data_IF_088216045174
#
_entry.id   IF_088216045174
#
_cell.length_a   1.000
_cell.length_b   1.000
_cell.length_c   1.000
_cell.angle_alpha   90.00
_cell.angle_beta   90.00
_cell.angle_gamma   90.00
#
_symmetry.space_group_name_H-M   'P 1'
#
loop_
_entity.id
_entity.type
_entity.pdbx_description
1 polymer ?
#
# COMPACT_ATOMS: atom_id res chain seq x y z
N UNK A 1 -47.43 38.87 42.49
CA UNK A 1 -47.50 38.44 41.02
C UNK A 1 -47.70 36.45 41.52
N UNK A 2 -48.93 36.38 42.21
CA UNK A 2 -48.95 35.18 42.74
C UNK A 2 -49.49 34.06 41.33
N UNK A 3 -48.80 33.04 41.39
CA UNK A 3 -49.44 31.91 40.68
C UNK A 3 -50.59 31.24 40.52
N UNK A 4 -51.32 31.11 39.95
CA UNK A 4 -52.79 30.37 39.72
C UNK A 4 -52.51 28.89 39.82
N UNK A 5 -52.81 28.50 40.74
CA UNK A 5 -52.89 26.94 40.23
C UNK A 5 -54.38 26.31 39.58
N UNK A 6 -54.47 25.60 38.77
CA UNK A 6 -55.09 25.26 37.62
C UNK A 6 -55.48 23.58 38.20
N UNK A 7 -56.49 23.36 38.68
CA UNK A 7 -56.87 22.21 39.12
C UNK A 7 -57.21 20.86 37.74
N UNK A 8 -56.45 19.81 37.50
CA UNK A 8 -56.62 19.22 36.19
C UNK A 8 -58.41 18.66 36.42
N UNK A 9 -59.06 19.13 35.85
CA UNK A 9 -60.75 18.62 35.51
C UNK A 9 -60.76 17.08 35.28
N UNK A 10 -61.08 16.17 35.96
CA UNK A 10 -61.59 14.81 35.30
C UNK A 10 -62.75 14.75 34.59
N UNK A 11 -62.88 14.68 34.06
CA UNK A 11 -64.34 14.30 32.63
C UNK A 11 -63.61 12.39 32.14
N UNK A 12 -64.79 11.53 32.74
CA UNK A 12 -65.22 10.36 32.78
C UNK A 12 -66.16 10.25 31.19
N UNK A 13 -65.82 9.50 30.82
CA UNK A 13 -66.41 8.89 29.82
C UNK A 13 -66.99 8.82 28.72
N UNK A 14 -66.28 8.97 27.41
CA UNK A 14 -67.29 8.12 26.06
C UNK A 14 -66.51 7.74 25.57
N UNK A 15 -66.58 6.24 24.90
CA UNK A 15 -66.39 5.44 23.78
C UNK A 15 -65.15 5.91 22.66
N UNK A 16 -64.21 5.07 21.92
CA UNK A 16 -64.48 4.91 20.55
C UNK A 16 -63.02 5.72 19.84
N UNK A 17 -61.51 4.94 20.19
CA UNK A 17 -60.88 4.95 18.96
C UNK A 17 -59.77 3.99 19.23
N UNK A 18 -60.29 2.43 18.47
CA UNK A 18 -59.02 1.41 18.74
C UNK A 18 -57.75 1.48 18.52
N UNK A 19 -57.00 1.72 19.75
CA UNK A 19 -55.56 1.40 19.26
C UNK A 19 -55.38 0.05 18.88
N UNK A 20 -54.68 -0.68 18.42
CA UNK A 20 -54.41 -1.96 17.69
C UNK A 20 -53.45 -2.67 18.99
N UNK A 21 -54.78 -3.55 19.90
CA UNK A 21 -53.85 -4.10 20.86
C UNK A 21 -52.67 -4.88 20.21
N UNK A 22 -51.59 -5.27 20.43
CA UNK A 22 -50.48 -6.11 19.41
C UNK A 22 -51.44 -7.49 20.51
N UNK A 23 -51.60 -8.26 19.68
CA UNK A 23 -52.27 -9.67 19.61
C UNK A 23 -51.40 -10.36 19.44
N UNK A 24 -50.01 -10.98 20.54
CA UNK A 24 -49.06 -11.69 20.61
C UNK A 24 -48.96 -13.55 20.37
N UNK A 25 -50.16 -13.51 19.94
CA UNK A 25 -50.88 -14.69 19.70
C UNK A 25 -51.36 -15.91 18.34
N UNK A 26 -51.41 -14.71 17.29
CA UNK A 26 -51.27 -15.30 16.44
C UNK A 26 -49.94 -15.65 15.17
N UNK A 27 -49.53 -16.64 14.93
CA UNK A 27 -48.25 -17.36 14.45
C UNK A 27 -48.50 -16.79 12.91
N UNK A 28 -49.66 -16.56 12.66
CA UNK A 28 -49.81 -16.13 10.73
C UNK A 28 -49.52 -14.78 10.45
N UNK A 29 -49.42 -13.58 11.28
CA UNK A 29 -48.94 -12.01 10.86
C UNK A 29 -47.29 -12.20 11.21
N UNK A 30 -46.63 -12.86 11.50
CA UNK A 30 -45.11 -12.87 10.72
C UNK A 30 -45.34 -13.37 9.44
N UNK A 31 -44.63 -11.97 9.03
CA UNK A 31 -44.46 -11.94 7.37
C UNK A 31 -44.08 -12.74 6.69
N UNK A 32 -45.06 -13.77 5.99
CA UNK A 32 -44.78 -14.69 5.16
C UNK A 32 -44.11 -14.02 4.01
N UNK A 33 -42.80 -14.07 3.88
CA UNK A 33 -42.27 -13.87 3.05
C UNK A 33 -42.65 -14.43 1.79
N UNK A 34 -42.63 -13.81 0.31
CA UNK A 34 -43.64 -14.33 -0.68
C UNK A 34 -43.04 -15.32 -1.25
N UNK A 35 -43.44 -17.13 -1.19
CA UNK A 35 -42.45 -17.57 -1.81
C UNK A 35 -41.95 -17.46 -2.61
N UNK A 36 -40.68 -18.14 -2.73
CA UNK A 36 -39.60 -17.83 -3.34
C UNK A 36 -40.03 -18.36 -5.03
N UNK A 37 -41.15 -17.88 -5.47
CA UNK A 37 -40.94 -18.21 -7.00
C UNK A 37 -39.80 -17.68 -7.84
N UNK A 38 -38.80 -17.65 -7.49
CA UNK A 38 -37.17 -17.46 -8.05
C UNK A 38 -37.69 -18.21 -9.26
N UNK A 39 -38.57 -17.85 -10.66
CA UNK A 39 -38.82 -18.64 -11.79
C UNK A 39 -37.06 -19.38 -12.10
N UNK A 40 -37.12 -20.41 -13.11
CA UNK A 40 -35.73 -20.87 -12.96
C UNK A 40 -34.46 -20.15 -14.31
N UNK A 41 -36.13 -19.14 -14.69
CA UNK A 41 -35.16 -18.60 -15.94
C UNK A 41 -34.62 -17.04 -15.13
N UNK A 42 -35.36 -16.48 -14.05
CA UNK A 42 -34.21 -15.38 -13.35
C UNK A 42 -33.22 -15.83 -12.78
N UNK A 43 -32.87 -17.16 -12.29
CA UNK A 43 -32.11 -17.62 -11.73
C UNK A 43 -30.54 -17.81 -12.88
N UNK A 44 -31.53 -18.28 -13.92
CA UNK A 44 -30.36 -18.46 -15.10
C UNK A 44 -29.95 -17.29 -16.00
N UNK A 45 -30.92 -15.61 -15.81
CA UNK A 45 -30.40 -14.44 -15.87
C UNK A 45 -29.89 -14.06 -15.05
N UNK A 46 -29.61 -14.42 -13.69
CA UNK A 46 -28.71 -13.56 -12.81
C UNK A 46 -27.33 -14.61 -13.19
N UNK A 47 -27.60 -16.12 -13.43
CA UNK A 47 -26.41 -17.30 -13.70
C UNK A 47 -25.64 -16.64 -15.03
N UNK A 48 -25.97 -16.02 -15.60
CA UNK A 48 -25.41 -15.35 -17.32
C UNK A 48 -25.13 -14.55 -16.45
N UNK A 49 -25.54 -13.36 -16.27
CA UNK A 49 -24.88 -11.93 -16.22
C UNK A 49 -23.88 -12.09 -15.05
N UNK A 50 -24.20 -13.18 -14.23
CA UNK A 50 -22.63 -13.44 -12.89
C UNK A 50 -21.24 -14.13 -13.93
N UNK A 51 -22.14 -15.30 -14.87
CA UNK A 51 -20.62 -15.49 -15.66
C UNK A 51 -20.06 -14.97 -16.64
N UNK A 52 -20.87 -13.99 -17.13
CA UNK A 52 -20.81 -12.94 -18.25
C UNK A 52 -19.29 -11.96 -17.30
N UNK A 53 -19.81 -11.70 -16.69
CA UNK A 53 -18.48 -11.05 -15.60
C UNK A 53 -18.00 -11.48 -14.78
N UNK A 54 -17.88 -12.73 -14.43
CA UNK A 54 -16.85 -13.64 -14.12
C UNK A 54 -16.13 -13.77 -15.07
N UNK A 55 -16.19 -14.19 -16.52
CA UNK A 55 -15.37 -13.61 -17.37
C UNK A 55 -15.16 -12.87 -17.77
N UNK A 56 -15.22 -11.74 -17.89
CA UNK A 56 -14.71 -10.48 -17.79
C UNK A 56 -13.92 -9.73 -16.57
N UNK A 57 -14.04 -10.04 -16.03
CA UNK A 57 -13.25 -9.77 -13.99
C UNK A 57 -11.90 -10.31 -14.45
N UNK A 58 -11.41 -11.41 -15.18
CA UNK A 58 -9.84 -11.70 -15.48
C UNK A 58 -9.30 -11.51 -16.57
N UNK A 59 -9.82 -10.56 -17.68
CA UNK A 59 -9.60 -10.05 -19.02
C UNK A 59 -9.24 -8.23 -18.20
N UNK A 60 -10.37 -7.64 -17.60
CA UNK A 60 -10.50 -6.53 -17.05
C UNK A 60 -8.88 -6.12 -16.19
N UNK A 61 -9.03 -7.46 -15.23
CA UNK A 61 -7.93 -7.03 -14.28
C UNK A 61 -6.41 -7.27 -14.86
N UNK A 62 -6.25 -7.64 -15.98
CA UNK A 62 -5.46 -8.14 -16.63
C UNK A 62 -4.89 -7.13 -17.46
N UNK A 63 -5.96 -6.35 -18.08
CA UNK A 63 -5.63 -4.87 -18.71
C UNK A 63 -5.08 -3.56 -17.51
N UNK A 64 -5.69 -3.72 -16.12
CA UNK A 64 -5.50 -2.74 -15.40
C UNK A 64 -3.74 -3.29 -14.98
N UNK A 65 -3.71 -4.16 -14.40
CA UNK A 65 -2.48 -4.73 -13.91
C UNK A 65 -1.29 -4.50 -15.33
N UNK A 66 -1.36 -5.16 -16.28
CA UNK A 66 -0.52 -4.34 -17.46
C UNK A 66 -0.45 -2.82 -17.53
N UNK A 67 -1.70 -2.26 -17.55
CA UNK A 67 -1.32 -0.62 -17.69
C UNK A 67 -0.60 0.18 -16.55
N UNK A 68 -1.12 -0.38 -15.60
CA UNK A 68 -0.77 0.26 -14.39
C UNK A 68 0.62 -0.40 -13.61
N UNK A 69 1.11 -1.25 -13.88
CA UNK A 69 2.06 -2.05 -13.49
C UNK A 69 3.40 -1.27 -13.39
N UNK A 70 3.97 -0.57 -14.74
CA UNK A 70 5.07 0.22 -14.64
C UNK A 70 5.02 1.88 -13.76
N UNK A 71 4.01 2.32 -13.89
CA UNK A 71 4.10 3.73 -13.20
C UNK A 71 3.37 2.78 -11.55
N UNK A 72 3.36 2.04 -11.45
CA UNK A 72 2.85 1.83 -9.67
C UNK A 72 4.50 0.71 -9.11
N UNK A 73 5.23 0.40 -10.14
CA UNK A 73 6.48 0.39 -9.67
C UNK A 73 7.37 1.05 -9.33
N UNK A 74 7.46 1.78 -10.33
CA UNK A 74 8.23 3.48 -10.47
C UNK A 74 7.74 3.83 -9.27
N UNK A 75 6.35 4.22 -8.87
CA UNK A 75 6.32 4.74 -7.50
C UNK A 75 6.20 4.16 -6.10
N UNK A 76 6.07 2.87 -6.25
CA UNK A 76 6.53 1.94 -5.16
C UNK A 76 7.78 2.15 -5.07
N UNK A 77 9.43 1.74 -5.84
CA UNK A 77 10.47 2.40 -5.92
C UNK A 77 10.82 3.67 -5.65
N UNK A 78 10.08 4.22 -5.84
CA UNK A 78 10.12 6.13 -5.58
C UNK A 78 9.91 6.14 -4.28
N UNK A 79 8.63 5.92 -3.78
CA UNK A 79 8.15 5.64 -2.21
C UNK A 79 9.83 5.15 -1.33
N UNK A 80 9.81 3.70 -1.68
CA UNK A 80 10.88 2.96 -0.93
C UNK A 80 12.48 3.35 -0.90
N UNK A 81 12.96 4.23 -2.24
CA UNK A 81 14.09 5.29 -2.45
C UNK A 81 14.07 6.04 -1.49
N UNK A 82 12.83 7.01 -1.04
CA UNK A 82 12.92 8.11 -0.15
C UNK A 82 12.64 6.88 1.26
N UNK A 83 12.29 6.30 2.19
CA UNK A 83 12.04 5.78 3.22
C UNK A 83 13.77 5.27 3.27
N UNK A 84 14.07 5.01 2.33
CA UNK A 84 15.72 4.11 2.41
C UNK A 84 16.31 5.45 2.77
N UNK A 85 16.28 6.46 2.10
CA UNK A 85 16.82 7.63 1.94
C UNK A 85 17.01 8.46 3.42
N UNK A 86 15.42 8.30 3.91
CA UNK A 86 15.38 8.75 5.56
C UNK A 86 15.97 7.74 6.67
N UNK A 87 15.95 5.86 6.39
CA UNK A 87 16.96 5.12 6.92
C UNK A 87 18.38 5.50 7.26
N UNK A 88 19.12 5.64 6.07
CA UNK A 88 20.25 6.03 6.16
C UNK A 88 20.45 7.39 6.34
N UNK A 89 19.68 8.31 6.69
CA UNK A 89 20.03 10.20 7.17
C UNK A 89 19.55 9.50 8.44
N UNK A 90 19.13 8.98 8.84
CA UNK A 90 18.38 8.77 10.33
C UNK A 90 19.86 7.63 10.98
N UNK A 91 20.50 6.79 10.55
CA UNK A 91 21.68 6.00 10.87
C UNK A 91 22.83 7.45 11.14
N UNK A 92 23.16 8.17 9.91
CA UNK A 92 24.18 9.47 9.72
C UNK A 92 24.11 9.36 11.01
N UNK A 93 22.18 10.02 11.62
CA UNK A 93 22.53 11.07 12.59
C UNK A 93 22.72 10.37 13.87
N UNK A 94 21.96 9.18 13.94
CA UNK A 94 22.32 8.09 15.16
C UNK A 94 24.11 7.86 15.20
N UNK A 95 24.88 7.78 14.01
CA UNK A 95 26.19 7.74 14.12
C UNK A 95 27.08 8.91 14.93
N UNK A 96 26.39 10.13 14.42
CA UNK A 96 26.87 11.10 14.69
C UNK A 96 26.48 11.79 16.19
N UNK A 97 25.60 11.14 16.84
CA UNK A 97 25.28 11.27 18.18
C UNK A 97 26.15 10.06 19.29
N UNK A 98 26.68 9.41 18.22
CA UNK A 98 27.64 8.89 19.17
C UNK A 98 28.89 9.11 19.59
N UNK A 99 29.78 10.14 20.73
CA UNK A 99 30.43 10.83 21.18
C UNK A 99 31.70 9.92 20.45
N UNK A 100 32.89 10.21 19.88
CA UNK A 100 33.91 9.80 19.42
C UNK A 100 33.88 8.98 17.87
N UNK A 101 32.42 8.98 17.06
CA UNK A 101 32.45 7.88 15.90
C UNK A 101 32.68 9.13 15.08
N UNK A 102 32.88 9.95 14.76
CA UNK A 102 33.35 10.97 13.86
C UNK A 102 35.09 10.87 14.01
N UNK A 103 35.53 10.83 15.04
CA UNK A 103 36.71 11.16 15.25
C UNK A 103 36.94 9.94 14.71
N UNK A 104 36.76 8.76 14.87
CA UNK A 104 37.50 7.59 14.63
C UNK A 104 37.14 7.32 12.77
N UNK A 105 36.15 7.77 12.64
CA UNK A 105 35.98 8.21 10.96
C UNK A 105 36.99 8.55 10.23
N UNK A 106 37.01 9.78 10.81
CA UNK A 106 37.85 10.83 10.16
C UNK A 106 39.60 10.48 10.73
N UNK A 107 40.05 9.54 11.62
CA UNK A 107 40.81 9.00 11.75
C UNK A 107 41.49 7.88 10.47
N UNK A 108 40.23 6.86 10.17
CA UNK A 108 39.85 5.86 9.47
C UNK A 108 40.06 6.41 7.70
N UNK A 109 39.47 7.32 7.64
CA UNK A 109 39.65 8.42 6.48
C UNK A 109 41.16 8.83 6.04
N UNK A 110 41.83 9.20 6.96
CA UNK A 110 42.91 9.81 6.69
C UNK A 110 44.05 8.73 6.68
N UNK A 111 43.84 7.65 7.35
CA UNK A 111 44.74 6.56 7.45
C UNK A 111 44.52 5.75 5.72
N UNK A 112 42.88 5.40 5.98
CA UNK A 112 43.49 5.04 4.41
C UNK A 112 43.69 5.27 3.20
N UNK A 113 42.90 6.85 3.08
CA UNK A 113 43.75 8.38 2.40
C UNK A 113 44.99 7.52 1.85
N UNK A 114 45.93 8.61 3.41
CA UNK A 114 47.26 8.42 3.07
C UNK A 114 47.78 7.07 2.62
N UNK A 115 47.26 6.16 3.10
CA UNK A 115 47.99 4.69 2.99
C UNK A 115 47.93 4.06 1.19
N UNK A 116 46.41 4.68 0.75
CA UNK A 116 46.01 4.84 -0.65
C UNK A 116 46.98 5.33 -1.67
N UNK A 117 46.66 6.67 -1.22
CA UNK A 117 47.94 7.67 -1.94
C UNK A 117 49.40 7.02 -1.86
N UNK A 118 49.82 6.95 -0.52
CA UNK A 118 51.00 6.24 -1.08
C UNK A 118 51.22 4.83 -1.66
N UNK A 119 50.36 3.77 -1.41
CA UNK A 119 50.73 2.74 -2.03
C UNK A 119 49.89 2.46 -3.37
N UNK A 120 49.17 3.04 -4.27
CA UNK A 120 48.75 3.47 -5.56
C UNK A 120 49.10 4.38 -6.49
N UNK A 121 49.13 5.70 -5.79
CA UNK A 121 49.41 6.97 -6.33
C UNK A 121 50.92 7.60 -6.66
N UNK A 122 51.57 7.36 -5.61
CA UNK A 122 53.42 7.45 -5.61
C UNK A 122 53.86 6.94 -6.76
N UNK A 123 53.71 5.29 -7.08
CA UNK A 123 54.44 4.48 -7.93
C UNK A 123 53.77 4.50 -9.74
N UNK A 124 54.61 4.72 -9.97
CA UNK A 124 54.31 5.01 -11.41
C UNK A 124 53.59 3.15 -11.54
N UNK A 125 54.20 2.11 -11.19
CA UNK A 125 53.98 0.48 -11.94
C UNK A 125 51.98 0.98 -11.40
N UNK A 126 51.54 0.68 -10.10
CA UNK A 126 50.87 1.18 -9.36
C UNK A 126 49.87 2.02 -10.20
N UNK A 127 50.00 2.62 -10.46
CA UNK A 127 49.14 3.95 -11.28
C UNK A 127 48.71 3.11 -12.52
N UNK A 128 49.16 2.54 -12.85
CA UNK A 128 49.21 2.08 -14.11
C UNK A 128 48.10 0.85 -14.32
N UNK A 129 48.46 0.01 -12.76
CA UNK A 129 47.35 -1.36 -12.35
C UNK A 129 46.32 -0.17 -12.12
N UNK A 130 46.51 0.39 -10.92
CA UNK A 130 44.88 0.53 -11.11
C UNK A 130 44.23 1.68 -11.89
N UNK A 131 44.25 2.21 -12.78
CA UNK A 131 43.47 2.50 -14.14
C UNK A 131 43.23 1.29 -14.83
N UNK A 132 43.98 0.52 -15.32
CA UNK A 132 43.58 -0.99 -15.87
C UNK A 132 42.42 -1.42 -15.02
N UNK A 133 42.53 -1.41 -13.84
CA UNK A 133 41.80 -1.77 -12.54
C UNK A 133 39.96 -1.38 -12.71
N UNK A 134 40.72 -0.19 -12.92
CA UNK A 134 39.32 0.72 -12.52
C UNK A 134 38.71 0.85 -14.23
N UNK A 135 39.53 0.77 -15.53
CA UNK A 135 38.64 0.44 -16.59
C UNK A 135 38.16 -1.04 -16.78
N UNK A 136 38.54 -1.91 -15.98
CA UNK A 136 38.04 -3.07 -16.32
C UNK A 136 36.94 -3.48 -15.45
N UNK A 137 36.63 -2.69 -14.47
CA UNK A 137 35.27 -2.00 -13.35
C UNK A 137 34.51 -1.90 -14.15
N UNK A 138 34.75 -0.50 -14.81
CA UNK A 138 33.99 0.60 -15.42
C UNK A 138 33.77 -0.70 -16.53
N UNK A 139 33.96 -1.41 -17.16
CA UNK A 139 33.73 -2.40 -18.56
C UNK A 139 32.48 -3.54 -18.51
N UNK A 140 33.09 -4.00 -16.96
CA UNK A 140 31.70 -4.96 -15.94
C UNK A 140 30.72 -4.12 -15.85
N UNK A 141 30.78 -2.89 -15.36
CA UNK A 141 29.43 -2.29 -14.88
C UNK A 141 28.68 -1.67 -16.23
N UNK A 142 29.14 -1.10 -17.01
CA UNK A 142 28.85 -0.52 -18.28
C UNK A 142 28.52 -1.72 -19.28
N UNK A 143 28.42 -2.79 -18.91
CA UNK A 143 28.12 -3.94 -19.93
C UNK A 143 29.14 -4.27 -21.34
N UNK A 144 30.02 -5.21 -21.30
CA UNK A 144 29.88 -5.43 -22.95
C UNK A 144 28.80 -5.99 -23.63
N UNK A 145 28.44 -4.50 -24.13
CA UNK A 145 27.26 -4.84 -25.24
C UNK A 145 28.14 -6.04 -26.55
N UNK A 146 28.40 -7.27 -26.09
CA UNK A 146 29.03 -7.97 -27.13
C UNK A 146 27.70 -8.57 -27.96
N UNK A 147 28.05 -7.48 -29.09
CA UNK A 147 27.05 -7.78 -30.02
C UNK A 147 28.28 -8.56 -31.21
N UNK A 148 28.30 -9.70 -30.40
CA UNK A 148 28.82 -11.27 -31.00
C UNK A 148 27.71 -12.12 -30.55
N UNK A 149 27.37 -13.12 -31.16
CA UNK A 149 27.18 -13.36 -32.64
C UNK A 149 25.99 -13.58 -33.51
N UNK A 150 25.15 -12.73 -34.42
CA UNK A 150 24.52 -13.98 -35.43
C UNK A 150 24.80 -13.44 -36.81
N UNK A 151 25.53 -14.50 -37.08
CA UNK A 151 25.71 -15.72 -38.63
C UNK A 151 24.36 -16.10 -38.59
#
# INVERSE_FOLDING_TARGET
>A
METEYKEPQQVDTALQNEMPALDGTNPQTLAKLPPADTSDDQLKMVGEKISKFMKEIPEDLNKFYSAYKTPIIGLAVFLASFVALRVVLAMLAAVNDIPLVSSVFELIGIGYTGWFVFRYLLKAPNRKELAAEIESFKKQITGNSTTESLN
#
